data_IF_028140471524
#
_entry.id   IF_028140471524
#
_cell.length_a   1.000
_cell.length_b   1.000
_cell.length_c   1.000
_cell.angle_alpha   90.00
_cell.angle_beta   90.00
_cell.angle_gamma   90.00
#
_symmetry.space_group_name_H-M   'P 1'
#
loop_
_entity.id
_entity.type
_entity.pdbx_description
1 polymer ?
#
# COMPACT_ATOMS: atom_id res chain seq x y z
N UNK A 1 -7.33 -2.99 15.57
CA UNK A 1 -7.22 -3.47 13.96
C UNK A 1 -6.36 -2.77 13.23
N UNK A 2 -5.37 -2.83 12.99
CA UNK A 2 -4.60 -3.91 13.02
C UNK A 2 -4.39 -4.11 14.84
N UNK A 3 -3.71 -5.65 15.14
CA UNK A 3 -2.93 -5.89 16.10
C UNK A 3 -1.62 -5.68 16.61
N UNK A 4 -1.12 -6.31 15.46
CA UNK A 4 0.16 -6.64 15.45
C UNK A 4 0.98 -6.12 14.50
N UNK A 5 0.33 -5.68 13.42
CA UNK A 5 0.89 -4.88 11.84
C UNK A 5 1.47 -5.72 10.95
N UNK A 6 1.65 -7.49 11.17
CA UNK A 6 1.88 -8.32 9.58
C UNK A 6 1.33 -7.54 8.60
N UNK A 7 1.99 -7.57 7.49
CA UNK A 7 1.67 -7.05 6.14
C UNK A 7 1.86 -8.21 5.42
N UNK A 8 0.62 -8.35 4.08
CA UNK A 8 1.07 -9.53 3.31
C UNK A 8 1.02 -8.66 1.53
N UNK A 9 1.57 -8.57 1.09
CA UNK A 9 0.98 -8.21 -0.25
C UNK A 9 1.25 -9.71 -1.34
N UNK A 10 0.25 -10.18 -1.97
CA UNK A 10 -0.33 -11.29 -2.61
C UNK A 10 -0.28 -10.97 -3.80
N UNK A 11 0.29 -11.49 -5.14
CA UNK A 11 0.68 -10.84 -6.11
C UNK A 11 -0.21 -9.91 -6.68
N UNK A 12 0.24 -9.04 -6.13
CA UNK A 12 -0.64 -7.53 -6.11
C UNK A 12 -0.40 -6.53 -7.52
N UNK A 13 -1.17 -6.83 -8.19
CA UNK A 13 -1.20 -5.59 -9.54
C UNK A 13 -1.97 -4.26 -9.35
N UNK A 14 -1.43 -3.22 -9.70
CA UNK A 14 -2.73 -2.11 -9.73
C UNK A 14 -2.04 -1.04 -10.53
N UNK A 15 -2.67 -0.04 -11.02
CA UNK A 15 -2.82 0.84 -11.53
C UNK A 15 -3.72 2.25 -11.28
N UNK A 16 -3.46 3.62 -12.07
CA UNK A 16 -4.03 4.62 -11.30
C UNK A 16 -5.26 4.55 -12.30
N UNK A 17 -5.44 3.94 -13.20
CA UNK A 17 -6.84 3.70 -13.96
C UNK A 17 -6.94 2.43 -14.55
N UNK A 18 -7.45 1.40 -13.85
CA UNK A 18 -7.89 -0.09 -14.25
C UNK A 18 -8.70 0.11 -15.45
N UNK A 19 -7.94 -0.42 -16.73
CA UNK A 19 -8.60 -1.11 -17.90
C UNK A 19 -8.25 -0.19 -18.48
N UNK A 20 -7.61 0.99 -18.25
CA UNK A 20 -6.95 2.54 -19.33
C UNK A 20 -5.66 2.26 -19.42
N UNK A 21 -4.76 2.55 -18.09
CA UNK A 21 -3.40 2.39 -17.79
C UNK A 21 -3.00 1.31 -17.62
N UNK A 22 -1.82 1.05 -17.48
CA UNK A 22 -1.45 -0.15 -17.59
C UNK A 22 -0.86 0.05 -16.13
N UNK A 23 -0.86 -1.66 -15.29
CA UNK A 23 -0.29 -1.49 -13.95
C UNK A 23 1.15 -0.69 -13.26
N UNK A 24 1.53 -0.08 -12.38
CA UNK A 24 2.71 0.34 -12.35
C UNK A 24 2.89 -0.44 -11.39
N UNK A 25 2.29 -1.82 -10.38
CA UNK A 25 2.65 -2.49 -9.70
C UNK A 25 2.45 -3.76 -10.35
N UNK A 26 3.41 -4.41 -10.80
CA UNK A 26 3.32 -5.99 -11.66
C UNK A 26 3.55 -7.41 -10.76
N UNK A 27 2.60 -7.53 -10.12
CA UNK A 27 2.60 -9.36 -9.53
C UNK A 27 3.33 -8.99 -8.43
N UNK A 28 3.30 -8.04 -7.22
CA UNK A 28 3.85 -8.04 -6.38
C UNK A 28 3.33 -8.75 -4.96
N UNK A 29 4.65 -9.49 -4.64
CA UNK A 29 4.70 -10.76 -3.39
C UNK A 29 5.54 -10.08 -2.89
N UNK A 30 5.34 -10.27 -1.14
CA UNK A 30 6.27 -9.81 -0.05
C UNK A 30 5.30 -9.75 1.19
N UNK A 31 6.02 -10.08 2.59
CA UNK A 31 6.05 -10.28 3.63
C UNK A 31 6.10 -9.55 4.49
N UNK A 32 5.86 -8.41 5.46
CA UNK A 32 6.63 -7.93 5.79
C UNK A 32 6.46 -8.30 7.78
N UNK A 33 7.13 -8.96 8.79
CA UNK A 33 6.65 -8.91 10.28
C UNK A 33 6.17 -8.08 10.68
N UNK A 34 5.86 -8.59 12.05
CA UNK A 34 5.11 -7.82 12.80
C UNK A 34 6.92 -6.91 13.37
N UNK A 35 6.56 -5.83 13.45
CA UNK A 35 7.92 -4.77 14.14
C UNK A 35 9.07 -4.85 13.47
N UNK A 36 9.33 -5.26 12.06
CA UNK A 36 9.74 -5.36 10.72
C UNK A 36 10.18 -3.97 10.46
N UNK A 37 11.77 -3.50 9.68
CA UNK A 37 11.79 -2.53 9.25
C UNK A 37 12.32 -2.92 7.99
N UNK A 38 11.36 -2.19 6.80
CA UNK A 38 11.92 -2.63 5.71
C UNK A 38 11.71 -1.50 4.61
N UNK A 39 12.91 -1.81 4.41
CA UNK A 39 13.01 0.02 3.23
C UNK A 39 13.15 -0.66 1.58
N UNK A 40 12.20 -0.21 0.62
CA UNK A 40 12.12 -0.05 -0.96
C UNK A 40 12.87 0.77 -1.18
N UNK A 41 13.75 0.45 -2.05
CA UNK A 41 14.60 1.03 -3.13
C UNK A 41 14.33 0.96 -4.76
N UNK A 42 14.81 1.51 -5.57
CA UNK A 42 14.86 1.74 -6.85
C UNK A 42 14.62 2.81 -7.40
N UNK A 43 15.25 2.81 -8.73
CA UNK A 43 14.97 4.01 -9.52
C UNK A 43 13.28 5.07 -9.78
N UNK A 44 13.49 6.10 -10.04
CA UNK A 44 12.66 7.17 -10.28
C UNK A 44 11.33 6.26 -11.29
N UNK A 45 10.28 6.36 -10.62
CA UNK A 45 9.25 5.61 -11.60
C UNK A 45 9.10 3.85 -11.18
N UNK A 46 9.79 3.60 -10.54
CA UNK A 46 9.69 2.03 -9.78
C UNK A 46 9.01 1.49 -9.29
N UNK A 47 7.72 2.43 -8.99
CA UNK A 47 6.68 1.78 -8.10
C UNK A 47 6.72 2.29 -6.52
N UNK A 48 8.24 2.64 -6.38
CA UNK A 48 7.75 3.36 -4.46
C UNK A 48 6.70 3.60 -3.84
N UNK A 49 6.78 4.94 -4.24
CA UNK A 49 5.23 5.43 -3.87
C UNK A 49 4.20 5.30 -4.12
N UNK A 50 3.76 4.31 -5.52
CA UNK A 50 2.86 3.47 -5.63
C UNK A 50 2.14 2.35 -4.47
N UNK A 51 3.32 1.71 -4.03
CA UNK A 51 3.38 0.85 -2.79
C UNK A 51 2.71 1.03 -1.73
N UNK A 52 2.90 2.31 -1.16
CA UNK A 52 2.07 3.34 -0.54
C UNK A 52 0.43 3.70 -0.92
N UNK A 53 0.47 4.29 -1.94
CA UNK A 53 -0.41 4.35 -2.50
C UNK A 53 -1.82 3.08 -2.45
N UNK A 54 -1.05 2.25 -2.59
CA UNK A 54 -2.10 0.92 -2.90
C UNK A 54 -2.32 0.59 -1.65
N UNK A 55 -1.70 -0.01 -0.41
CA UNK A 55 -1.73 0.14 0.67
C UNK A 55 -2.80 1.05 1.73
N UNK A 56 -2.71 2.23 0.96
CA UNK A 56 -3.72 3.68 1.78
C UNK A 56 -5.55 3.44 0.59
N UNK A 57 -5.06 2.29 -0.46
CA UNK A 57 -6.51 1.93 -1.32
C UNK A 57 -6.39 3.18 -2.17
N UNK A 58 -5.69 4.11 -1.81
CA UNK A 58 -5.74 5.21 -3.06
C UNK A 58 -5.50 4.95 -4.65
N UNK A 59 -4.94 4.00 -4.74
CA UNK A 59 -4.43 3.41 -6.26
C UNK A 59 -5.18 1.64 -5.95
N UNK A 60 -6.16 1.65 -6.94
CA UNK A 60 -6.70 0.51 -6.75
C UNK A 60 -6.05 -1.05 -7.38
N UNK A 61 -6.57 -2.17 -6.39
CA UNK A 61 -5.82 -2.94 -7.09
C UNK A 61 -6.67 -3.87 -8.30
N UNK A 62 -5.99 -4.66 -9.51
CA UNK A 62 -6.35 -4.79 -10.38
C UNK A 62 -6.46 -6.14 -10.07
N UNK A 63 -5.54 -6.94 -9.68
CA UNK A 63 -4.82 -8.79 -9.32
C UNK A 63 -4.75 -8.51 -7.78
N UNK A 64 -4.71 -9.83 -7.11
CA UNK A 64 -4.22 -10.04 -6.19
C UNK A 64 -4.97 -9.39 -4.93
N UNK A 65 -4.07 -9.50 -3.34
CA UNK A 65 -4.78 -8.98 -2.44
C UNK A 65 -3.46 -8.25 -1.40
N UNK A 66 -3.77 -7.29 -0.14
CA UNK A 66 -2.87 -6.97 0.20
C UNK A 66 -3.87 -6.97 1.55
N UNK A 67 -3.26 -7.25 2.68
CA UNK A 67 -3.47 -8.38 4.09
C UNK A 67 -2.95 -7.53 4.90
N UNK A 68 -3.39 -7.31 6.08
CA UNK A 68 -3.09 -6.77 7.39
C UNK A 68 -3.55 -7.54 8.57
N UNK A 69 -2.56 -8.40 9.40
CA UNK A 69 -3.14 -9.58 9.77
C UNK A 69 -4.25 -10.10 9.65
N UNK A 70 -3.98 -10.68 8.72
CA UNK A 70 -4.11 -11.83 7.99
C UNK A 70 -5.84 -11.57 6.78
N UNK A 71 -6.12 -10.26 7.64
CA UNK A 71 -7.48 -9.35 6.82
C UNK A 71 -7.17 -8.81 5.60
N UNK A 72 -7.69 -9.30 4.64
CA UNK A 72 -7.59 -8.43 2.88
C UNK A 72 -8.11 -6.85 3.64
N UNK A 73 -7.37 -5.76 3.51
CA UNK A 73 -7.50 -4.37 3.43
C UNK A 73 -9.05 -4.04 2.44
N UNK A 74 -9.57 -4.90 1.41
CA UNK A 74 -10.92 -4.76 0.60
C UNK A 74 -11.60 -5.04 1.83
N UNK A 75 -11.85 -5.76 2.85
CA UNK A 75 -12.84 -5.71 3.50
C UNK A 75 -13.27 -4.75 4.84
N UNK A 76 -11.77 -4.09 4.94
CA UNK A 76 -11.71 -2.66 5.75
C UNK A 76 -12.62 -1.78 5.54
N UNK A 77 -13.18 -1.04 6.31
CA UNK A 77 -13.76 0.32 6.23
C UNK A 77 -12.61 1.15 5.81
N UNK A 78 -12.14 1.66 4.27
CA UNK A 78 -11.34 2.86 4.14
C UNK A 78 -10.68 4.18 5.61
N UNK A 79 -11.97 4.59 6.55
CA UNK A 79 -11.39 5.23 7.47
C UNK A 79 -10.56 4.82 8.30
N UNK A 80 -11.39 3.19 8.62
CA UNK A 80 -10.77 2.44 9.46
C UNK A 80 -8.95 2.28 9.40
N UNK A 81 -9.22 1.73 7.79
CA UNK A 81 -7.86 1.15 7.67
C UNK A 81 -6.63 2.64 7.14
N UNK A 82 -7.11 3.91 6.77
CA UNK A 82 -6.33 4.71 6.86
C UNK A 82 -5.95 5.79 8.00
N UNK A 83 -6.64 5.38 8.94
CA UNK A 83 -6.85 6.09 10.69
C UNK A 83 -5.31 4.66 10.92
N UNK A 84 -5.48 3.69 10.62
CA UNK A 84 -5.03 2.60 11.34
C UNK A 84 -3.22 2.65 11.19
N UNK A 85 -2.92 3.38 9.92
CA UNK A 85 -1.71 3.29 8.90
C UNK A 85 -1.33 5.12 9.17
N UNK A 86 0.04 5.02 9.47
CA UNK A 86 0.53 6.69 9.50
C UNK A 86 1.89 6.72 8.29
N UNK A 87 1.07 7.96 7.63
CA UNK A 87 2.11 8.06 6.58
C UNK A 87 2.20 9.59 6.49
N UNK A 88 4.02 9.56 6.35
CA UNK A 88 4.38 10.76 6.36
C UNK A 88 4.87 11.28 4.79
N UNK A 89 4.34 12.52 4.51
CA UNK A 89 3.87 12.61 3.17
C UNK A 89 5.76 13.25 2.76
N UNK A 90 6.22 13.36 1.37
CA UNK A 90 7.36 13.59 0.59
C UNK A 90 7.56 15.13 0.51
N UNK A 91 6.33 15.93 0.16
CA UNK A 91 5.88 17.58 -0.06
C UNK A 91 5.37 17.48 1.67
N UNK A 92 5.85 19.17 1.88
CA UNK A 92 5.88 19.62 3.20
C UNK A 92 4.22 20.05 2.96
N UNK A 93 3.29 19.83 4.15
CA UNK A 93 2.03 20.39 4.39
C UNK A 93 2.00 21.67 4.23
N UNK A 94 1.44 22.77 3.79
CA UNK A 94 1.75 24.45 3.87
C UNK A 94 0.86 24.16 5.17
N UNK A 95 1.29 24.65 6.47
CA UNK A 95 0.66 25.09 7.61
C UNK A 95 0.04 24.27 9.19
N UNK A 96 1.31 23.33 9.19
CA UNK A 96 1.99 22.31 10.30
C UNK A 96 3.37 22.83 10.96
N UNK A 97 3.48 24.27 10.94
CA UNK A 97 4.01 24.76 11.81
C UNK A 97 3.47 26.28 12.81
#
# INVERSE_FOLDING_TARGET
WPTEGRLEFQDCAASYRPGILPDVLKGVTFVVQPHEKVGVVGRTGAGKSSLVLALLRVLKSSQGSIRIDGVDIKAVPLRRLRNAVTVIPQVECPGVL
#
